data_IF_855290382859
#
_entry.id   IF_855290382859
#
_cell.length_a   1.000
_cell.length_b   1.000
_cell.length_c   1.000
_cell.angle_alpha   90.00
_cell.angle_beta   90.00
_cell.angle_gamma   90.00
#
_symmetry.space_group_name_H-M   'P 1'
#
loop_
_entity.id
_entity.type
_entity.pdbx_description
1 polymer ?
#
# COMPACT_ATOMS: atom_id res chain seq x y z
N UNK A 1 11.40 32.80 6.98
CA UNK A 1 12.27 32.95 6.27
C UNK A 1 14.00 32.63 6.80
N UNK A 2 14.08 30.97 6.83
CA UNK A 2 15.32 31.14 7.04
C UNK A 2 16.47 31.49 6.32
N UNK A 3 17.35 32.26 6.12
CA UNK A 3 17.83 32.71 4.62
C UNK A 3 19.71 32.40 6.22
N UNK A 4 19.95 31.15 5.71
CA UNK A 4 21.33 30.93 6.14
C UNK A 4 22.00 30.43 4.84
N UNK A 5 23.01 30.78 4.41
CA UNK A 5 23.76 29.85 3.20
C UNK A 5 24.87 29.17 4.18
N UNK A 6 24.46 27.73 5.35
CA UNK A 6 25.20 27.34 5.52
C UNK A 6 26.58 26.70 4.56
N UNK A 7 27.83 26.75 4.96
CA UNK A 7 29.16 26.05 4.22
C UNK A 7 28.95 24.88 4.91
N UNK A 8 28.80 23.43 4.43
CA UNK A 8 28.93 22.53 4.37
C UNK A 8 30.50 21.53 3.97
N UNK A 9 30.67 21.28 5.39
CA UNK A 9 32.23 20.64 5.18
C UNK A 9 32.37 19.22 4.86
N UNK A 10 33.13 19.09 3.66
CA UNK A 10 33.54 17.75 2.99
C UNK A 10 34.22 16.91 3.99
N UNK A 11 33.69 15.47 4.00
CA UNK A 11 34.52 14.53 4.78
C UNK A 11 35.29 13.55 4.08
N UNK A 12 36.21 13.06 4.49
CA UNK A 12 37.36 12.09 4.05
C UNK A 12 36.41 10.33 4.52
N UNK A 13 37.17 9.49 4.00
CA UNK A 13 36.64 8.41 4.48
C UNK A 13 37.17 7.55 5.27
N UNK A 14 37.67 8.60 6.25
CA UNK A 14 38.57 8.12 7.38
C UNK A 14 38.00 9.39 8.80
N UNK A 15 37.02 9.94 8.19
CA UNK A 15 36.16 10.96 9.47
C UNK A 15 36.47 11.92 9.40
N UNK A 16 37.81 12.38 8.58
CA UNK A 16 38.73 13.87 8.83
C UNK A 16 37.96 14.95 8.05
N UNK A 17 37.77 16.18 8.03
CA UNK A 17 37.47 17.26 7.79
C UNK A 17 38.39 17.39 6.84
N UNK A 18 38.22 17.49 5.02
CA UNK A 18 39.14 18.04 3.52
C UNK A 18 39.18 19.66 3.82
N UNK A 19 39.00 19.69 4.83
CA UNK A 19 38.99 21.37 4.45
C UNK A 19 37.96 22.01 3.33
N UNK A 20 37.82 21.61 2.79
CA UNK A 20 36.56 21.84 1.12
C UNK A 20 35.22 22.20 1.49
N UNK A 21 34.89 23.13 1.60
CA UNK A 21 33.45 23.79 2.07
C UNK A 21 32.44 23.74 1.11
N UNK A 22 31.57 23.51 0.85
CA UNK A 22 30.27 23.31 -0.64
C UNK A 22 29.31 24.21 -0.14
N UNK A 23 28.71 25.03 -0.70
CA UNK A 23 27.68 25.39 -0.49
C UNK A 23 26.20 24.88 -0.27
N UNK A 24 25.16 24.95 0.66
CA UNK A 24 24.30 23.88 0.86
C UNK A 24 23.10 24.09 -0.29
N UNK A 25 23.00 23.14 -1.61
CA UNK A 25 21.99 23.71 -2.58
C UNK A 25 20.78 24.22 -2.02
N UNK A 26 20.35 25.02 -2.84
CA UNK A 26 18.77 25.93 -2.87
C UNK A 26 17.64 24.64 -2.69
N UNK A 27 17.62 23.23 -3.03
CA UNK A 27 16.98 22.41 -2.55
C UNK A 27 16.41 21.99 -1.17
N UNK A 28 17.57 22.28 0.20
CA UNK A 28 17.08 22.48 1.29
C UNK A 28 16.08 23.37 1.68
N UNK A 29 16.19 24.75 1.30
CA UNK A 29 15.66 25.27 2.12
C UNK A 29 13.78 25.14 1.24
N UNK A 30 13.31 24.73 0.51
CA UNK A 30 12.33 24.63 0.46
C UNK A 30 11.37 23.98 1.40
N UNK A 31 10.62 24.96 1.59
CA UNK A 31 8.89 24.37 3.15
C UNK A 31 9.00 22.99 2.67
N UNK A 32 8.96 21.96 4.13
CA UNK A 32 8.66 20.64 4.27
C UNK A 32 7.33 20.66 4.66
N UNK A 33 6.68 19.90 3.63
CA UNK A 33 4.65 19.76 3.68
C UNK A 33 4.60 18.26 3.97
N UNK A 34 4.76 18.01 5.34
CA UNK A 34 4.56 16.66 5.69
C UNK A 34 2.82 16.21 5.15
N UNK A 35 2.14 16.79 4.63
CA UNK A 35 0.99 16.11 4.26
C UNK A 35 0.71 16.07 3.11
N UNK A 36 1.10 16.74 1.71
CA UNK A 36 1.75 16.28 0.13
C UNK A 36 2.65 15.11 0.13
N UNK A 37 3.26 15.08 1.48
CA UNK A 37 4.82 14.29 1.30
C UNK A 37 3.61 12.78 1.88
N UNK A 38 2.91 12.63 2.60
CA UNK A 38 2.26 11.62 2.68
C UNK A 38 1.20 11.55 1.99
N UNK A 39 0.10 12.54 0.92
CA UNK A 39 -0.87 11.96 0.18
C UNK A 39 -0.01 11.37 -0.81
N UNK A 40 1.40 11.91 -1.46
CA UNK A 40 1.82 11.09 -2.56
C UNK A 40 2.42 9.70 -2.20
N UNK A 41 3.29 10.04 -1.63
CA UNK A 41 3.78 8.59 -0.93
C UNK A 41 2.36 7.81 -0.74
N UNK A 42 1.30 7.36 -0.44
CA UNK A 42 0.37 6.69 -0.11
C UNK A 42 0.04 6.62 -1.85
N UNK A 43 -0.23 6.93 -2.55
CA UNK A 43 -0.74 7.15 -4.09
C UNK A 43 0.36 6.02 -4.84
N UNK A 44 1.62 6.33 -4.50
CA UNK A 44 2.47 6.16 -5.37
C UNK A 44 3.02 4.74 -5.10
N UNK A 45 2.58 4.46 -3.94
CA UNK A 45 2.91 3.53 -3.10
C UNK A 45 1.66 2.12 -3.58
N UNK A 46 0.70 2.80 -4.15
CA UNK A 46 -0.47 1.87 -4.82
C UNK A 46 -0.07 1.15 -5.75
N UNK A 47 0.77 1.44 -6.57
CA UNK A 47 1.27 1.38 -7.81
C UNK A 47 2.42 0.28 -8.40
N UNK A 48 2.49 -0.19 -7.30
CA UNK A 48 3.41 -1.58 -6.72
C UNK A 48 2.72 -2.44 -7.06
N UNK A 49 1.65 -2.18 -6.75
CA UNK A 49 0.29 -3.87 -6.26
C UNK A 49 -0.09 -4.63 -7.72
N UNK A 50 0.34 -5.95 -6.86
CA UNK A 50 -0.30 -7.07 -8.48
C UNK A 50 -1.31 -7.03 -8.36
N UNK A 51 -2.26 -6.81 -8.95
CA UNK A 51 -3.72 -7.46 -9.41
C UNK A 51 -4.08 -8.76 -8.46
N UNK A 52 -5.02 -8.69 -7.80
CA UNK A 52 -5.88 -10.22 -7.58
C UNK A 52 -6.83 -10.62 -7.84
N UNK A 53 -7.13 -11.88 -7.73
CA UNK A 53 -8.97 -11.85 -8.02
C UNK A 53 -9.48 -12.90 -7.64
N UNK A 54 -10.15 -13.79 -7.17
CA UNK A 54 -11.21 -14.84 -7.16
C UNK A 54 -11.65 -15.19 -8.36
N UNK A 55 -11.17 -16.56 -8.65
CA UNK A 55 -11.79 -17.47 -10.18
C UNK A 55 -12.84 -16.80 -10.46
N UNK A 56 -14.26 -16.69 -11.34
CA UNK A 56 -14.94 -16.60 -11.98
C UNK A 56 -16.03 -17.48 -11.52
N UNK A 57 -15.61 -18.99 -11.56
CA UNK A 57 -16.41 -19.93 -11.59
C UNK A 57 -16.89 -20.62 -10.63
N UNK A 58 -15.53 -19.81 -9.45
CA UNK A 58 -15.83 -20.21 -7.78
C UNK A 58 -17.31 -19.71 -6.80
N UNK A 59 -17.44 -21.45 -6.41
CA UNK A 59 -18.93 -21.08 -5.78
C UNK A 59 -20.07 -21.56 -6.96
N UNK A 60 -19.73 -21.74 -8.47
CA UNK A 60 -20.85 -21.59 -9.11
C UNK A 60 -20.66 -23.13 -9.96
N UNK A 61 -19.84 -24.33 -9.93
CA UNK A 61 -19.03 -24.85 -10.28
C UNK A 61 -20.56 -26.36 -10.03
N UNK A 62 -21.58 -25.70 -9.19
CA UNK A 62 -22.60 -27.02 -8.53
C UNK A 62 -24.00 -26.83 -9.68
N UNK A 63 -24.24 -27.92 -9.99
CA UNK A 63 -25.87 -27.33 -10.49
C UNK A 63 -27.24 -28.01 -9.32
N UNK A 64 -27.03 -26.65 -8.47
CA UNK A 64 -28.46 -26.85 -7.76
C UNK A 64 -29.00 -25.72 -7.89
N UNK A 65 -30.37 -26.48 -7.49
CA UNK A 65 -31.58 -25.28 -7.45
C UNK A 65 -32.52 -25.53 -6.16
N UNK A 66 -33.08 -24.19 -6.32
CA UNK A 66 -33.93 -24.34 -4.54
C UNK A 66 -34.84 -25.16 -4.66
N UNK A 67 -35.50 -25.95 -3.75
CA UNK A 67 -36.88 -26.49 -3.52
C UNK A 67 -37.86 -25.96 -3.22
N UNK A 68 -38.08 -24.43 -3.05
CA UNK A 68 -39.28 -23.46 -2.86
C UNK A 68 -39.30 -23.95 -1.84
N UNK A 69 -40.93 -23.16 -1.22
CA UNK A 69 -41.37 -23.35 0.17
C UNK A 69 -42.24 -24.44 0.64
N UNK A 70 -42.92 -24.82 1.67
CA UNK A 70 -43.25 -26.32 1.73
C UNK A 70 -42.63 -27.39 2.31
N UNK A 71 -41.09 -27.35 2.34
CA UNK A 71 -40.11 -28.50 2.75
C UNK A 71 -39.84 -28.66 3.94
N UNK A 72 -40.42 -27.90 5.21
CA UNK A 72 -39.43 -27.01 5.89
C UNK A 72 -38.48 -26.82 6.33
N UNK A 73 -38.13 -26.30 4.98
CA UNK A 73 -36.05 -25.66 4.95
C UNK A 73 -36.36 -24.61 3.99
N UNK A 74 -35.38 -24.09 4.23
CA UNK A 74 -34.88 -22.29 4.05
C UNK A 74 -34.89 -22.52 2.51
N UNK A 75 -34.91 -21.47 1.78
CA UNK A 75 -35.30 -21.55 0.07
C UNK A 75 -33.74 -21.31 -0.86
N UNK A 76 -32.57 -21.50 0.10
CA UNK A 76 -31.57 -21.26 -0.56
C UNK A 76 -31.23 -22.64 -1.80
N UNK A 77 -30.29 -22.53 -2.81
CA UNK A 77 -30.24 -23.67 -3.69
C UNK A 77 -29.88 -25.00 -2.80
N UNK A 78 -29.92 -25.58 -3.45
CA UNK A 78 -29.43 -26.73 -2.84
C UNK A 78 -29.06 -28.15 -4.02
N UNK A 79 -27.69 -28.62 -3.40
CA UNK A 79 -27.06 -29.66 -4.84
C UNK A 79 -28.26 -30.50 -5.04
N UNK A 80 -28.36 -31.09 -6.22
CA UNK A 80 -28.51 -32.19 -6.42
C UNK A 80 -28.44 -33.82 -6.20
N UNK A 81 -29.14 -34.47 -6.43
CA UNK A 81 -28.99 -35.93 -6.57
C UNK A 81 -28.93 -36.78 -5.06
N UNK A 82 -28.38 -37.56 -4.77
CA UNK A 82 -28.31 -38.70 -3.29
C UNK A 82 -26.83 -39.84 -3.58
N UNK A 83 -26.82 -40.37 -2.53
CA UNK A 83 -25.67 -41.01 -1.88
C UNK A 83 -24.49 -40.18 -1.58
N UNK A 84 -24.19 -39.08 -1.71
CA UNK A 84 -22.97 -38.08 -1.21
C UNK A 84 -23.70 -37.74 -0.36
N UNK A 85 -22.68 -37.66 0.71
CA UNK A 85 -23.39 -35.93 2.02
C UNK A 85 -23.48 -34.54 2.01
N UNK A 86 -23.04 -34.47 0.43
CA UNK A 86 -23.06 -32.79 -0.35
C UNK A 86 -24.48 -33.00 -0.62
N UNK A 87 -25.12 -34.03 -1.24
CA UNK A 87 -26.06 -33.84 -1.66
C UNK A 87 -27.19 -32.87 -0.56
N UNK A 88 -28.30 -32.11 -0.71
CA UNK A 88 -29.35 -31.53 -0.42
C UNK A 88 -28.42 -30.29 0.28
N UNK A 89 -27.16 -30.11 0.84
CA UNK A 89 -26.23 -29.03 1.21
C UNK A 89 -26.86 -28.00 0.30
N UNK A 90 -26.86 -26.42 1.52
CA UNK A 90 -26.95 -24.82 0.24
C UNK A 90 -25.50 -24.98 -0.36
N UNK A 91 -25.84 -24.15 -1.55
CA UNK A 91 -25.21 -23.79 -2.36
C UNK A 91 -25.45 -22.38 -3.02
N UNK A 92 -23.98 -21.88 -3.61
CA UNK A 92 -23.98 -20.75 -4.28
C UNK A 92 -23.88 -19.28 -3.54
N UNK A 93 -24.91 -19.92 -2.43
CA UNK A 93 -24.57 -18.54 -1.40
C UNK A 93 -23.22 -18.06 -1.14
N UNK A 94 -23.57 -16.68 -0.33
CA UNK A 94 -22.29 -16.32 0.09
C UNK A 94 -21.87 -16.76 1.63
N UNK A 95 -23.87 -16.73 2.08
CA UNK A 95 -23.46 -17.17 3.48
C UNK A 95 -23.32 -19.31 3.71
N UNK A 96 -23.46 -19.73 2.38
CA UNK A 96 -23.00 -21.37 2.04
C UNK A 96 -21.83 -21.71 2.23
N UNK A 97 -21.29 -22.71 2.67
CA UNK A 97 -20.21 -23.46 2.80
C UNK A 97 -19.91 -23.93 1.67
N UNK A 98 -18.83 -23.45 0.53
CA UNK A 98 -18.45 -23.44 -0.55
C UNK A 98 -19.41 -23.08 -1.75
N UNK A 99 -20.08 -22.15 -1.51
CA UNK A 99 -20.74 -21.07 -2.36
C UNK A 99 -19.73 -20.00 -2.70
N UNK A 100 -20.23 -18.96 -3.08
CA UNK A 100 -19.57 -18.06 -3.45
C UNK A 100 -19.07 -16.46 -2.97
N UNK A 101 -18.30 -15.81 -3.08
CA UNK A 101 -18.61 -14.62 -2.16
C UNK A 101 -19.41 -13.73 -2.65
N UNK A 102 -19.45 -12.58 -1.79
CA UNK A 102 -20.44 -11.17 -2.57
C UNK A 102 -19.28 -10.46 -2.92
N UNK A 103 -19.28 -9.92 -3.85
CA UNK A 103 -18.81 -8.81 -4.85
C UNK A 103 -17.30 -9.43 -5.05
N UNK A 104 -17.13 -10.56 -5.88
CA UNK A 104 -16.16 -11.35 -5.83
C UNK A 104 -14.99 -10.38 -5.97
N UNK A 105 -13.58 -10.24 -5.64
CA UNK A 105 -12.39 -9.44 -6.39
C UNK A 105 -12.37 -9.82 -7.81
N UNK A 106 -12.29 -8.71 -8.38
CA UNK A 106 -12.19 -8.61 -9.97
C UNK A 106 -10.69 -8.20 -10.47
N UNK A 107 -10.30 -8.23 -11.70
CA UNK A 107 -8.52 -7.79 -11.75
C UNK A 107 -8.82 -6.72 -12.15
N UNK A 108 -9.67 -5.92 -12.96
CA UNK A 108 -9.92 -4.64 -13.46
C UNK A 108 -10.43 -3.53 -12.42
N UNK A 109 -10.45 -3.97 -10.94
CA UNK A 109 -10.25 -2.67 -9.80
C UNK A 109 -9.71 -1.79 -10.46
N UNK A 110 -9.51 -0.41 -9.79
CA UNK A 110 -8.52 0.25 -10.13
C UNK A 110 -7.66 0.28 -8.76
N UNK A 111 -6.34 -0.15 -9.70
CA UNK A 111 -4.95 -0.11 -8.69
C UNK A 111 -4.51 0.99 -8.40
N UNK A 112 -3.52 1.40 -9.77
CA UNK A 112 -3.42 2.58 -9.87
C UNK A 112 -3.52 3.95 -9.67
N UNK A 113 -2.88 4.36 -9.06
CA UNK A 113 -3.33 6.18 -8.98
C UNK A 113 -2.46 7.21 -9.77
N UNK A 114 -2.92 8.01 -10.58
CA UNK A 114 -2.20 9.16 -11.23
C UNK A 114 -2.28 10.27 -10.07
N UNK A 115 -0.87 10.93 -10.12
CA UNK A 115 -0.63 11.93 -9.03
C UNK A 115 -0.01 12.60 -10.03
N UNK A 116 -0.48 14.23 -9.93
CA UNK A 116 -0.43 15.08 -10.65
C UNK A 116 1.40 15.36 -10.76
N UNK A 117 2.20 16.22 -11.98
CA UNK A 117 3.55 16.17 -12.21
C UNK A 117 3.69 17.02 -11.67
N UNK A 118 3.42 18.34 -11.04
CA UNK A 118 4.07 18.95 -10.32
C UNK A 118 3.76 18.87 -8.69
N UNK A 119 2.89 17.77 -8.15
CA UNK A 119 2.67 17.44 -6.97
C UNK A 119 4.21 16.56 -6.61
N UNK A 120 4.56 15.58 -7.64
CA UNK A 120 5.28 14.50 -7.63
C UNK A 120 6.80 15.85 -7.75
N UNK A 121 7.03 16.57 -7.95
CA UNK A 121 7.95 17.32 -8.39
C UNK A 121 8.06 17.94 -6.42
N UNK A 122 7.45 18.65 -6.44
CA UNK A 122 6.99 19.23 -4.76
C UNK A 122 7.76 18.08 -3.94
N UNK A 123 7.01 16.68 -4.28
CA UNK A 123 7.59 15.83 -3.27
C UNK A 123 8.58 15.24 -3.12
N UNK A 124 9.26 15.44 -4.78
CA UNK A 124 11.10 14.97 -5.21
C UNK A 124 12.00 15.90 -4.31
N UNK A 125 11.38 17.34 -4.04
CA UNK A 125 12.12 18.40 -3.37
C UNK A 125 11.93 18.65 -1.92
N UNK A 126 10.72 17.91 -1.63
CA UNK A 126 10.26 18.02 -0.23
C UNK A 126 10.21 16.93 0.83
N UNK A 127 10.26 15.63 -0.01
CA UNK A 127 10.38 14.41 0.55
C UNK A 127 11.42 13.49 0.82
N UNK A 128 12.55 13.77 -0.40
CA UNK A 128 13.98 13.38 -0.30
C UNK A 128 14.68 13.11 1.15
N UNK A 129 14.91 12.43 1.89
CA UNK A 129 15.57 12.61 3.12
C UNK A 129 16.48 13.44 2.94
N UNK A 130 17.42 14.21 1.87
CA UNK A 130 18.00 15.14 1.41
C UNK A 130 17.47 16.46 2.77
N UNK A 131 16.41 17.24 2.47
CA UNK A 131 15.81 18.17 3.37
C UNK A 131 15.04 18.11 4.53
N UNK A 132 15.15 16.49 5.28
CA UNK A 132 14.67 16.18 6.29
C UNK A 132 15.87 15.94 7.52
N UNK A 133 16.97 15.35 6.36
CA UNK A 133 18.48 14.90 6.64
C UNK A 133 19.34 16.02 7.40
N UNK A 134 19.28 16.92 7.37
CA UNK A 134 19.68 18.20 7.46
C UNK A 134 19.24 19.15 8.74
N UNK A 135 17.87 18.52 8.98
CA UNK A 135 17.26 19.35 10.39
C UNK A 135 17.38 18.21 11.60
N UNK A 136 18.15 18.49 12.23
CA UNK A 136 18.53 17.40 13.36
C UNK A 136 17.66 17.00 14.16
N UNK A 137 16.40 18.11 14.57
CA UNK A 137 15.36 17.66 15.00
C UNK A 137 14.66 16.46 14.59
N UNK A 138 14.96 16.43 13.35
CA UNK A 138 13.64 15.58 12.56
C UNK A 138 14.32 14.28 12.87
N UNK A 139 15.75 13.84 13.07
CA UNK A 139 16.62 12.28 13.23
C UNK A 139 16.53 12.01 14.54
N UNK A 140 15.91 12.80 15.43
CA UNK A 140 16.06 11.98 17.22
C UNK A 140 14.38 11.60 17.12
N UNK A 141 13.31 11.00 16.51
CA UNK A 141 12.44 10.26 16.27
C UNK A 141 13.04 8.69 16.51
N UNK A 142 12.37 8.15 17.90
CA UNK A 142 12.89 7.13 17.95
C UNK A 142 12.72 5.78 17.06
N UNK A 143 13.89 5.57 16.40
CA UNK A 143 13.90 4.59 15.72
C UNK A 143 15.22 4.41 14.83
N UNK A 144 16.24 5.49 14.71
CA UNK A 144 17.12 5.63 13.70
C UNK A 144 19.14 5.15 14.22
N UNK A 145 18.28 4.95 15.59
CA UNK A 145 19.92 4.77 16.36
C UNK A 145 19.95 2.93 16.07
N UNK A 146 19.61 2.02 15.56
CA UNK A 146 19.56 0.98 15.41
C UNK A 146 20.57 -0.37 14.38
N UNK A 147 21.52 0.48 14.49
CA UNK A 147 22.31 0.26 13.24
C UNK A 147 23.63 0.64 13.23
N UNK A 148 24.17 0.51 14.67
CA UNK A 148 25.91 0.20 14.37
C UNK A 148 26.56 -1.05 14.34
N UNK A 149 27.48 -1.24 13.31
CA UNK A 149 28.39 -2.55 13.26
C UNK A 149 29.24 -2.60 14.69
N UNK A 150 28.91 -3.34 15.25
CA UNK A 150 29.76 -3.18 16.85
C UNK A 150 31.35 -4.20 16.19
N UNK A 151 32.57 -3.72 16.47
CA UNK A 151 33.35 -4.14 16.58
C UNK A 151 34.40 -5.36 16.31
#
# INVERSE_FOLDING_TARGET
>A
MACARPLISVYSEKGESSGKNVTLPAVFKAPIRPDIVNFVHTNLRKNNRQPYAVSELAGHQTSAESWGTGRAVARIPRVRGGGTHRSGQGAFGNMCRGGRMFAPTKTWRRWHRRVNTTQKLENHVEAKPICKDHAPEHHSSPGQESQAPGG
#
